data_IF_833420979278
#
_entry.id   IF_833420979278
#
_cell.length_a   1.000
_cell.length_b   1.000
_cell.length_c   1.000
_cell.angle_alpha   90.00
_cell.angle_beta   90.00
_cell.angle_gamma   90.00
#
_symmetry.space_group_name_H-M   'P 1'
#
loop_
_entity.id
_entity.type
_entity.pdbx_description
1 polymer ?
#
# COMPACT_ATOMS: atom_id res chain seq x y z
N UNK A 1 13.89 -0.30 -18.07
CA UNK A 1 13.53 -0.87 -17.15
C UNK A 1 13.85 0.31 -15.79
N UNK A 2 14.77 1.52 -15.45
CA UNK A 2 14.56 2.30 -14.61
C UNK A 2 13.64 3.03 -14.23
N UNK A 3 12.82 3.48 -15.56
CA UNK A 3 11.15 4.04 -15.37
C UNK A 3 10.47 3.52 -15.48
N UNK A 4 10.49 1.73 -15.21
CA UNK A 4 9.45 1.05 -15.55
C UNK A 4 9.34 0.65 -13.77
N UNK A 5 10.59 0.45 -13.04
CA UNK A 5 10.79 0.16 -11.66
C UNK A 5 10.21 1.33 -10.55
N UNK A 6 10.05 2.45 -11.50
CA UNK A 6 9.91 3.90 -10.62
C UNK A 6 7.82 3.71 -10.31
N UNK A 7 7.54 3.34 -11.62
CA UNK A 7 6.04 3.20 -11.85
C UNK A 7 5.53 2.40 -10.58
N UNK A 8 6.31 1.16 -10.56
CA UNK A 8 5.83 0.12 -9.61
C UNK A 8 6.03 0.09 -7.74
N UNK A 9 7.33 0.84 -7.61
CA UNK A 9 7.98 1.52 -6.33
C UNK A 9 6.78 2.63 -5.48
N UNK A 10 5.87 3.39 -6.37
CA UNK A 10 5.01 3.87 -5.95
C UNK A 10 3.46 3.14 -5.54
N UNK A 11 3.71 1.83 -5.27
CA UNK A 11 2.69 1.23 -4.95
C UNK A 11 2.43 0.99 -3.26
N UNK A 12 2.73 2.04 -2.02
CA UNK A 12 2.66 1.99 -1.20
C UNK A 12 0.93 2.09 -1.11
N UNK A 13 0.20 1.21 -0.89
CA UNK A 13 -1.34 0.74 -0.66
C UNK A 13 -1.35 1.01 0.88
N UNK A 14 -0.86 0.44 1.54
CA UNK A 14 -1.41 0.21 2.97
C UNK A 14 0.01 0.86 3.94
N UNK A 15 1.43 1.06 3.63
CA UNK A 15 2.38 1.62 4.62
C UNK A 15 2.19 2.57 4.91
N UNK A 16 1.25 2.82 6.28
CA UNK A 16 1.75 3.86 7.07
C UNK A 16 -0.01 4.79 7.48
N UNK A 17 -1.40 3.54 6.93
CA UNK A 17 -2.45 4.44 7.15
C UNK A 17 -2.56 5.13 8.89
N UNK A 18 -2.69 5.96 9.16
CA UNK A 18 -2.76 6.31 10.44
C UNK A 18 -4.38 7.23 10.60
N UNK A 19 -4.89 6.88 11.49
CA UNK A 19 -6.10 7.50 12.22
C UNK A 19 -6.00 8.70 13.14
N UNK A 20 -6.20 9.99 12.65
CA UNK A 20 -6.07 10.99 13.52
C UNK A 20 -7.22 11.64 13.88
N UNK A 21 -7.78 11.71 15.53
CA UNK A 21 -8.97 12.37 15.45
C UNK A 21 -9.02 13.71 14.94
N UNK A 22 -9.78 14.40 14.13
CA UNK A 22 -10.15 15.76 13.03
C UNK A 22 -10.28 16.35 14.24
N UNK A 23 -9.23 17.63 14.18
CA UNK A 23 -9.28 19.03 14.73
C UNK A 23 -9.27 19.99 13.68
N UNK A 24 -10.69 19.91 13.31
CA UNK A 24 -11.27 21.24 12.35
C UNK A 24 -9.71 22.14 12.40
N UNK A 25 -9.38 22.14 10.29
CA UNK A 25 -9.00 22.79 9.76
C UNK A 25 -8.87 22.41 8.53
N UNK A 26 -9.59 24.00 7.77
CA UNK A 26 -9.77 23.83 6.01
C UNK A 26 -9.36 24.07 5.50
N UNK A 27 -8.99 23.54 4.41
CA UNK A 27 -8.96 23.71 2.25
C UNK A 27 -7.44 24.26 2.05
N UNK A 28 -7.44 23.57 1.24
CA UNK A 28 -7.23 24.01 -0.45
C UNK A 28 -6.73 23.36 -1.43
N UNK A 29 -6.66 23.23 -2.75
CA UNK A 29 -6.62 22.73 -3.62
C UNK A 29 -5.50 23.04 -4.34
N UNK A 30 -4.58 21.85 -5.24
CA UNK A 30 -4.62 22.30 -7.13
C UNK A 30 -3.29 21.89 -7.78
N UNK A 31 -4.07 21.00 -8.48
CA UNK A 31 -3.66 20.81 -10.23
C UNK A 31 -2.32 20.23 -10.62
N UNK A 32 -1.68 19.22 -10.78
CA UNK A 32 -1.40 19.04 -12.18
C UNK A 32 -0.23 19.37 -13.36
N UNK A 33 0.79 18.36 -13.44
CA UNK A 33 1.49 17.86 -14.82
C UNK A 33 2.84 18.60 -14.98
N UNK A 34 3.64 17.65 -14.91
CA UNK A 34 5.10 17.92 -16.13
C UNK A 34 5.95 16.30 -15.92
N UNK A 35 5.30 15.63 -17.43
CA UNK A 35 5.93 14.30 -17.13
C UNK A 35 7.30 13.73 -17.91
N UNK A 36 8.15 14.26 -17.15
CA UNK A 36 9.47 13.93 -17.24
C UNK A 36 10.66 14.04 -16.31
N UNK A 37 10.57 15.39 -15.53
CA UNK A 37 11.87 15.20 -14.68
C UNK A 37 10.93 15.09 -13.68
N UNK A 38 9.53 15.03 -13.74
CA UNK A 38 8.61 14.50 -12.39
C UNK A 38 8.91 13.34 -11.66
N UNK A 39 9.30 12.13 -13.08
CA UNK A 39 9.51 10.61 -12.37
C UNK A 39 10.81 10.54 -11.56
N UNK A 40 11.57 11.11 -11.99
CA UNK A 40 13.17 11.52 -11.11
C UNK A 40 12.97 11.85 -9.99
N UNK A 41 12.33 12.92 -9.88
CA UNK A 41 12.25 13.56 -8.72
C UNK A 41 11.01 12.90 -7.81
N UNK A 42 10.38 12.32 -8.51
CA UNK A 42 9.18 11.70 -7.32
C UNK A 42 9.93 9.99 -7.33
N UNK A 43 10.84 9.94 -7.76
CA UNK A 43 11.30 8.68 -7.05
C UNK A 43 12.22 8.92 -5.80
N UNK A 44 12.94 10.26 -5.88
CA UNK A 44 13.85 10.60 -5.11
C UNK A 44 13.27 11.14 -3.88
N UNK A 45 11.77 11.71 -3.93
CA UNK A 45 10.37 12.17 -3.12
C UNK A 45 10.23 10.96 -2.39
N UNK A 46 9.98 9.90 -3.29
CA UNK A 46 9.12 8.57 -2.89
C UNK A 46 10.11 7.98 -1.91
N UNK A 47 11.66 7.72 -2.34
CA UNK A 47 12.84 6.94 -1.52
C UNK A 47 12.99 7.84 -0.27
N UNK A 48 12.67 8.73 -0.12
CA UNK A 48 13.19 9.94 0.74
C UNK A 48 12.10 9.58 2.04
N UNK A 49 10.51 9.92 1.25
CA UNK A 49 9.32 9.76 1.81
C UNK A 49 9.33 8.13 2.37
N UNK A 50 9.82 6.99 1.81
CA UNK A 50 9.87 5.71 2.22
C UNK A 50 10.85 5.77 3.42
N UNK A 51 12.21 6.28 3.62
CA UNK A 51 12.96 6.68 4.32
C UNK A 51 12.53 7.45 5.81
N UNK A 52 11.85 8.04 5.59
CA UNK A 52 10.88 9.26 6.71
C UNK A 52 10.19 7.89 7.48
N UNK A 53 9.41 7.40 6.30
CA UNK A 53 7.92 6.48 7.36
C UNK A 53 9.06 5.44 7.83
N UNK A 54 9.44 5.05 7.49
CA UNK A 54 10.68 4.08 8.48
C UNK A 54 11.12 4.64 9.34
N UNK A 55 11.74 5.48 9.62
CA UNK A 55 11.82 6.30 10.76
C UNK A 55 10.78 6.72 11.94
N UNK A 56 9.69 6.90 11.04
CA UNK A 56 8.61 7.41 11.73
C UNK A 56 7.67 5.80 12.80
N UNK A 57 7.29 5.05 11.62
CA UNK A 57 7.28 3.70 12.30
C UNK A 57 8.00 3.09 13.21
N UNK A 58 9.37 3.20 13.35
CA UNK A 58 10.23 2.62 14.30
C UNK A 58 10.13 3.90 15.61
N UNK A 59 10.03 4.77 15.26
CA UNK A 59 9.61 5.82 16.71
C UNK A 59 8.42 5.78 17.15
N UNK A 60 6.96 5.27 16.72
CA UNK A 60 5.77 5.37 17.28
C UNK A 60 5.41 3.99 17.41
N UNK A 61 5.54 2.77 16.92
CA UNK A 61 4.88 1.47 17.53
C UNK A 61 5.76 0.48 18.17
N UNK A 62 7.10 0.90 18.69
CA UNK A 62 7.60 0.15 19.06
C UNK A 62 6.93 -0.22 21.01
N UNK A 63 5.92 0.18 21.40
CA UNK A 63 5.80 0.18 22.85
C UNK A 63 4.12 0.06 22.63
N UNK A 64 3.75 -0.04 21.77
CA UNK A 64 2.32 -0.14 21.66
C UNK A 64 1.68 -1.57 21.44
N UNK A 65 2.58 -2.46 20.70
CA UNK A 65 2.21 -3.22 19.69
C UNK A 65 2.65 -4.74 20.67
N UNK A 66 2.87 -4.91 21.78
CA UNK A 66 2.70 -6.18 22.56
C UNK A 66 2.05 -6.48 23.49
N UNK A 67 0.87 -6.46 23.46
CA UNK A 67 -0.44 -6.80 24.12
C UNK A 67 -1.80 -6.63 23.15
N UNK A 68 -2.56 -7.95 22.74
CA UNK A 68 -2.42 -9.30 22.51
C UNK A 68 -2.79 -10.35 21.45
N UNK A 69 -2.08 -10.77 20.68
CA UNK A 69 -2.27 -11.75 19.20
C UNK A 69 -3.96 -13.05 20.01
N UNK A 70 -4.00 -12.70 21.18
CA UNK A 70 -5.10 -13.93 21.11
C UNK A 70 -6.45 -13.46 22.22
N UNK A 71 -7.35 -12.82 21.11
CA UNK A 71 -9.08 -12.45 22.16
C UNK A 71 -9.61 -10.99 21.75
N UNK A 72 -9.14 -10.13 21.42
CA UNK A 72 -9.25 -8.80 21.48
C UNK A 72 -10.99 -9.46 20.85
N UNK A 73 -12.14 -8.99 21.45
CA UNK A 73 -13.23 -8.84 21.62
C UNK A 73 -13.29 -7.88 20.18
N UNK A 74 -14.60 -8.09 19.25
CA UNK A 74 -14.90 -7.24 18.35
C UNK A 74 -15.49 -5.85 18.35
N UNK A 75 -14.63 -4.59 18.16
CA UNK A 75 -15.30 -3.41 18.36
C UNK A 75 -16.54 -3.15 18.68
N UNK A 76 -16.87 -2.75 19.44
CA UNK A 76 -18.98 -2.46 19.18
C UNK A 76 -19.31 -1.80 18.81
N UNK A 77 -18.77 -0.53 18.46
CA UNK A 77 -19.23 0.76 17.34
C UNK A 77 -18.69 0.47 15.97
N UNK A 78 -19.57 1.32 15.28
CA UNK A 78 -18.62 1.02 13.88
C UNK A 78 -17.66 2.08 13.50
N UNK A 79 -17.49 2.83 14.57
CA UNK A 79 -16.03 3.73 14.64
C UNK A 79 -15.03 2.69 15.29
N UNK A 80 -15.29 2.02 16.20
CA UNK A 80 -14.34 1.27 17.06
C UNK A 80 -13.84 0.54 15.98
N UNK A 81 -15.05 -0.11 15.14
CA UNK A 81 -14.58 -1.37 14.02
C UNK A 81 -13.48 -0.96 13.05
N UNK A 82 -13.87 0.66 12.52
CA UNK A 82 -13.29 1.41 11.60
C UNK A 82 -11.80 1.48 11.74
N UNK A 83 -11.60 2.08 12.98
CA UNK A 83 -10.20 2.27 13.83
C UNK A 83 -9.51 0.88 14.12
N UNK A 84 -10.07 0.12 14.13
CA UNK A 84 -9.07 -1.15 14.08
C UNK A 84 -9.05 -1.51 12.75
N UNK A 85 -10.02 -1.94 12.12
CA UNK A 85 -9.88 -1.97 10.42
C UNK A 85 -8.50 -1.51 9.85
N UNK A 86 -8.61 -0.10 10.39
CA UNK A 86 -7.06 0.91 9.51
C UNK A 86 -6.27 0.95 10.13
N UNK A 87 -6.15 0.93 11.90
CA UNK A 87 -5.05 1.14 12.38
C UNK A 87 -4.70 -0.12 13.19
N UNK A 88 -5.16 -1.25 13.09
CA UNK A 88 -4.76 -2.67 12.94
C UNK A 88 -4.74 -3.56 11.91
N UNK A 89 -5.82 -3.84 11.63
CA UNK A 89 -5.82 -5.00 10.62
C UNK A 89 -5.24 -4.58 9.20
N UNK A 90 -5.27 -3.41 8.53
CA UNK A 90 -4.67 -2.84 7.29
C UNK A 90 -2.88 -2.27 7.52
N UNK A 91 -2.57 -1.89 9.33
CA UNK A 91 -1.21 -1.40 9.17
C UNK A 91 -0.17 -2.90 9.52
N UNK A 92 -1.16 -4.16 9.46
CA UNK A 92 -0.49 -5.29 9.66
C UNK A 92 0.28 -5.98 8.05
N UNK A 93 -0.73 -5.48 7.32
CA UNK A 93 -0.87 -5.68 5.77
C UNK A 93 0.20 -4.86 4.89
N UNK A 94 0.39 -3.53 5.61
CA UNK A 94 0.81 -2.49 5.06
C UNK A 94 2.16 -2.62 5.33
N UNK A 95 2.49 -3.52 6.62
CA UNK A 95 4.01 -3.66 6.85
C UNK A 95 4.12 -4.74 5.71
N UNK A 96 4.04 -5.83 5.95
CA UNK A 96 4.44 -6.90 5.04
C UNK A 96 4.71 -6.46 3.56
N UNK A 97 3.49 -5.31 3.29
CA UNK A 97 3.50 -5.02 1.75
C UNK A 97 4.86 -4.08 1.55
N UNK A 98 5.18 -3.10 2.45
CA UNK A 98 6.32 -2.22 2.54
C UNK A 98 7.54 -3.17 2.64
N UNK A 99 7.54 -4.43 3.26
CA UNK A 99 8.86 -5.32 3.63
C UNK A 99 9.40 -5.87 2.34
N UNK A 100 8.04 -6.22 1.55
CA UNK A 100 8.47 -7.07 0.04
C UNK A 100 9.18 -5.85 -0.62
N UNK A 101 7.87 -4.53 -0.73
CA UNK A 101 8.94 -3.25 -1.60
C UNK A 101 10.19 -3.01 -1.52
N UNK A 102 10.45 -2.96 -0.49
CA UNK A 102 12.07 -2.48 -0.07
C UNK A 102 13.13 -3.66 -0.35
N UNK A 103 12.70 -4.71 -0.30
CA UNK A 103 13.56 -5.54 -1.11
C UNK A 103 13.72 -5.75 -2.42
N UNK A 104 12.58 -5.23 -3.19
CA UNK A 104 12.34 -5.22 -4.69
C UNK A 104 13.04 -4.01 -4.88
N UNK A 105 12.88 -3.09 -4.07
CA UNK A 105 13.74 -1.08 -4.47
C UNK A 105 15.27 -1.79 -4.68
N UNK A 106 15.64 -2.35 -3.10
CA UNK A 106 17.04 -2.46 -2.80
C UNK A 106 17.65 -3.21 -4.11
N UNK A 107 16.96 -5.00 -4.77
CA UNK A 107 17.69 -5.34 -5.47
C UNK A 107 17.48 -5.06 -6.74
N UNK A 108 17.08 -3.91 -7.28
CA UNK A 108 16.80 -2.54 -8.18
C UNK A 108 17.87 -2.53 -8.62
N UNK A 109 18.67 -2.01 -7.35
CA UNK A 109 19.82 -1.41 -7.78
C UNK A 109 21.41 -2.35 -8.19
N UNK A 110 20.97 -3.95 -8.05
CA UNK A 110 21.83 -4.82 -8.07
C UNK A 110 21.77 -5.16 -9.50
N UNK A 111 22.62 -6.38 -9.92
CA UNK A 111 22.41 -7.08 -10.99
C UNK A 111 20.90 -7.78 -11.35
N UNK A 112 20.89 -8.03 -12.58
CA UNK A 112 19.40 -8.15 -13.07
C UNK A 112 19.24 -9.34 -12.78
N UNK A 113 19.82 -10.66 -12.08
CA UNK A 113 19.46 -12.05 -12.01
C UNK A 113 18.87 -12.09 -10.40
N UNK A 114 19.88 -11.06 -9.42
CA UNK A 114 18.87 -10.57 -8.16
C UNK A 114 17.96 -9.96 -8.31
N UNK A 115 17.82 -9.49 -9.19
CA UNK A 115 16.15 -8.71 -9.24
C UNK A 115 15.06 -9.52 -9.51
N UNK A 116 15.50 -10.13 -10.32
CA UNK A 116 14.92 -11.55 -10.76
C UNK A 116 14.12 -12.33 -9.43
N UNK A 117 15.13 -12.65 -9.15
CA UNK A 117 14.80 -13.71 -7.72
C UNK A 117 14.08 -13.12 -7.06
N UNK A 118 14.78 -11.84 -6.33
CA UNK A 118 13.47 -11.17 -5.55
C UNK A 118 11.93 -10.60 -6.09
N UNK A 119 12.01 -10.34 -7.63
CA UNK A 119 10.77 -10.91 -8.18
C UNK A 119 9.76 -12.07 -7.89
N UNK A 120 10.57 -13.04 -8.20
CA UNK A 120 9.83 -14.53 -8.27
C UNK A 120 9.65 -14.89 -6.92
N UNK A 121 10.35 -13.97 -5.36
CA UNK A 121 9.95 -14.70 -4.38
C UNK A 121 9.15 -13.22 -4.00
N UNK A 122 8.87 -11.85 -4.05
CA UNK A 122 7.70 -11.04 -4.22
C UNK A 122 6.32 -11.72 -5.16
N UNK A 123 6.40 -11.74 -5.57
CA UNK A 123 5.26 -12.88 -6.38
C UNK A 123 4.86 -14.10 -5.40
N UNK A 124 5.52 -14.41 -4.78
CA UNK A 124 4.87 -15.66 -3.73
C UNK A 124 4.84 -15.22 -2.94
N UNK A 125 5.75 -14.03 -1.87
CA UNK A 125 4.93 -13.51 -0.82
C UNK A 125 3.68 -12.35 -0.42
N UNK A 126 3.39 -12.26 -1.90
CA UNK A 126 1.68 -11.24 -2.12
C UNK A 126 1.19 -12.70 -1.88
N UNK A 127 1.24 -13.44 -2.05
CA UNK A 127 0.47 -14.71 -2.00
C UNK A 127 0.07 -14.49 -0.09
N UNK A 128 0.70 -14.51 0.49
CA UNK A 128 0.21 -14.26 2.33
C UNK A 128 -0.36 -12.66 2.65
N UNK A 129 0.27 -11.61 1.77
CA UNK A 129 -0.84 -10.56 2.10
C UNK A 129 -1.91 -11.05 1.50
N UNK A 130 -2.44 -11.53 0.52
CA UNK A 130 -3.80 -11.95 -0.04
C UNK A 130 -4.86 -12.49 1.20
N UNK A 131 -3.98 -13.43 1.51
CA UNK A 131 -4.43 -14.62 2.59
C UNK A 131 -4.62 -13.74 3.82
N UNK A 132 -3.90 -12.50 4.17
CA UNK A 132 -3.73 -11.77 5.47
C UNK A 132 -5.13 -10.51 5.31
N UNK A 133 -5.39 -10.35 4.10
CA UNK A 133 -6.24 -9.41 3.77
C UNK A 133 -7.78 -10.20 3.97
N UNK A 134 -7.74 -11.25 3.07
CA UNK A 134 -8.93 -12.48 3.05
C UNK A 134 -9.42 -12.54 4.66
N UNK A 135 -8.44 -12.86 5.38
CA UNK A 135 -8.30 -12.90 6.92
C UNK A 135 -9.31 -12.18 7.51
N UNK A 136 -8.86 -10.87 7.58
CA UNK A 136 -9.79 -9.82 8.26
C UNK A 136 -11.19 -9.60 8.38
N UNK A 137 -11.81 -9.84 9.46
CA UNK A 137 -13.44 -10.06 10.12
C UNK A 137 -13.70 -8.71 9.77
N UNK A 138 -14.47 -7.97 9.62
CA UNK A 138 -15.69 -6.93 9.24
C UNK A 138 -16.88 -7.45 9.59
N UNK A 139 -17.46 -6.10 10.10
CA UNK A 139 -19.12 -6.41 10.58
C UNK A 139 -19.81 -5.70 10.28
N UNK A 140 -19.79 -4.91 9.16
CA UNK A 140 -20.17 -3.97 8.27
C UNK A 140 -19.97 -3.56 7.10
N UNK A 141 -21.47 -3.41 6.04
CA UNK A 141 -21.10 -3.39 4.86
C UNK A 141 -20.25 -2.61 4.38
N UNK A 142 -20.04 -1.54 4.98
CA UNK A 142 -18.81 -0.58 4.10
C UNK A 142 -17.49 -1.04 4.97
N UNK A 143 -17.06 -1.80 5.79
CA UNK A 143 -15.79 -1.99 5.94
C UNK A 143 -15.62 -3.21 4.97
N UNK A 144 -16.86 -4.14 4.72
CA UNK A 144 -16.81 -4.96 3.67
C UNK A 144 -15.75 -4.64 2.39
N UNK A 145 -17.08 -3.33 2.01
CA UNK A 145 -16.49 -3.21 0.77
C UNK A 145 -14.86 -2.43 1.06
N UNK A 146 -14.73 -1.69 1.79
CA UNK A 146 -13.22 -1.22 1.66
C UNK A 146 -11.93 -2.72 1.83
N UNK A 147 -12.30 -3.46 2.62
CA UNK A 147 -12.08 -4.84 2.50
C UNK A 147 -11.77 -5.47 1.35
N UNK A 148 -13.19 -5.70 0.38
CA UNK A 148 -12.70 -5.79 -0.86
C UNK A 148 -12.25 -5.47 -2.19
N UNK A 149 -12.00 -3.85 -1.71
CA UNK A 149 -10.98 -2.97 -2.39
C UNK A 149 -9.55 -3.10 -2.24
N UNK A 150 -9.08 -3.35 -0.85
CA UNK A 150 -7.99 -3.55 -0.38
C UNK A 150 -7.51 -4.70 -1.13
N UNK A 151 -8.64 -5.40 -1.27
CA UNK A 151 -8.23 -7.21 -2.12
C UNK A 151 -8.25 -6.89 -3.48
N UNK A 152 -8.87 -6.05 -4.06
CA UNK A 152 -8.84 -5.76 -5.41
C UNK A 152 -7.12 -5.34 -5.75
N UNK A 153 -7.15 -4.29 -4.68
CA UNK A 153 -5.90 -3.83 -5.01
C UNK A 153 -4.48 -4.36 -4.62
N UNK A 154 -4.50 -5.37 -3.85
CA UNK A 154 -3.30 -6.51 -3.39
C UNK A 154 -3.29 -7.45 -4.90
N UNK A 155 -4.64 -7.91 -5.26
CA UNK A 155 -4.25 -9.05 -6.30
C UNK A 155 -4.16 -8.34 -7.54
N UNK A 156 -4.46 -6.54 -7.93
CA UNK A 156 -3.78 -6.62 -9.28
C UNK A 156 -2.31 -5.99 -9.08
N UNK A 157 -1.86 -5.90 -7.57
CA UNK A 157 -0.24 -5.56 -7.67
C UNK A 157 0.68 -6.73 -8.20
N UNK A 158 0.10 -7.92 -7.24
CA UNK A 158 0.83 -9.21 -7.95
C UNK A 158 0.30 -9.50 -9.06
N UNK A 159 -0.44 -8.97 -9.74
CA UNK A 159 -0.59 -9.44 -11.36
C UNK A 159 0.68 -8.07 -11.73
N UNK A 160 0.86 -7.22 -11.55
CA UNK A 160 1.66 -6.67 -11.81
C UNK A 160 2.86 -7.09 -12.18
N UNK A 161 3.28 -7.58 -10.87
CA UNK A 161 4.78 -7.90 -10.68
C UNK A 161 4.90 -9.23 -11.20
N UNK A 162 3.69 -10.11 -11.50
CA UNK A 162 3.66 -11.18 -12.64
C UNK A 162 4.07 -10.76 -13.85
N UNK A 163 3.85 -9.77 -14.54
CA UNK A 163 3.94 -8.81 -15.68
C UNK A 163 5.09 -8.27 -15.77
N UNK A 164 5.90 -7.83 -15.07
CA UNK A 164 6.79 -7.29 -14.55
C UNK A 164 8.02 -8.43 -14.81
N UNK A 165 7.76 -9.39 -14.05
CA UNK A 165 8.74 -10.70 -13.58
C UNK A 165 8.88 -10.76 -15.42
N UNK A 166 7.97 -11.43 -16.30
CA UNK A 166 7.86 -11.72 -17.55
C UNK A 166 8.59 -10.93 -18.53
N UNK A 167 8.62 -9.97 -18.22
CA UNK A 167 9.31 -8.63 -19.07
C UNK A 167 11.00 -8.54 -19.36
N UNK A 168 11.46 -9.54 -18.46
CA UNK A 168 13.11 -10.17 -18.61
C UNK A 168 13.08 -11.29 -19.80
N UNK A 169 11.95 -12.35 -19.75
CA UNK A 169 12.01 -13.30 -20.61
C UNK A 169 11.09 -12.72 -22.39
N UNK A 170 10.18 -12.25 -22.07
CA UNK A 170 9.47 -11.71 -22.94
C UNK A 170 9.56 -9.60 -23.18
N UNK A 171 10.18 -8.85 -23.44
CA UNK A 171 10.37 -7.93 -23.41
C UNK A 171 8.52 -6.86 -24.40
N UNK A 172 8.16 -7.54 -24.62
CA UNK A 172 6.58 -7.04 -25.45
C UNK A 172 5.72 -7.30 -24.49
N UNK A 173 5.97 -7.81 -23.24
CA UNK A 173 4.55 -7.37 -22.20
C UNK A 173 4.90 -5.91 -21.18
N UNK A 174 6.30 -5.46 -21.93
CA UNK A 174 6.14 -4.14 -21.43
C UNK A 174 5.17 -3.35 -20.98
N UNK A 175 3.81 -3.23 -22.46
CA UNK A 175 2.94 -2.50 -22.07
C UNK A 175 1.80 -3.04 -21.21
N UNK A 176 1.84 -4.47 -21.44
CA UNK A 176 0.55 -4.32 -20.52
C UNK A 176 1.00 -4.68 -19.17
N UNK A 177 2.34 -4.77 -19.02
CA UNK A 177 2.40 -4.33 -17.38
C UNK A 177 2.54 -3.08 -16.83
N UNK A 178 2.53 -2.27 -18.07
CA UNK A 178 2.08 -0.80 -18.00
C UNK A 178 0.85 -0.54 -17.46
N UNK A 179 0.22 -0.84 -18.40
CA UNK A 179 -1.21 -1.18 -18.34
C UNK A 179 -1.90 -1.30 -17.20
N UNK A 180 -1.39 -2.78 -16.23
CA UNK A 180 -1.61 -3.64 -15.49
C UNK A 180 -1.43 -2.17 -13.58
N UNK A 181 -0.09 -1.53 -13.98
CA UNK A 181 0.64 -1.11 -13.22
C UNK A 181 -0.80 0.37 -12.82
N UNK A 182 -1.50 0.87 -14.16
CA UNK A 182 -2.23 2.00 -14.65
C UNK A 182 -3.54 1.19 -13.69
N UNK A 183 -3.59 0.46 -13.72
CA UNK A 183 -5.11 -0.22 -13.35
C UNK A 183 -5.17 -0.53 -11.58
N UNK A 184 -3.79 -0.63 -11.47
CA UNK A 184 -3.99 -1.09 -9.88
C UNK A 184 -3.43 0.44 -9.51
N UNK A 185 -3.00 1.45 -10.11
CA UNK A 185 -3.16 2.70 -9.19
C UNK A 185 -4.36 3.53 -8.92
N UNK A 186 -5.36 3.43 -9.55
CA UNK A 186 -6.62 2.98 -10.03
C UNK A 186 -7.42 2.58 -8.78
N UNK A 187 -7.29 1.44 -8.75
CA UNK A 187 -8.05 0.68 -7.66
C UNK A 187 -7.05 1.42 -6.22
N UNK A 188 -5.80 1.49 -6.17
CA UNK A 188 -5.15 1.89 -4.72
C UNK A 188 -6.08 3.88 -4.65
N UNK A 189 -6.51 4.75 -5.52
CA UNK A 189 -6.87 5.31 -5.54
C UNK A 189 -8.27 5.66 -4.48
N UNK A 190 -8.97 4.81 -5.65
CA UNK A 190 -9.93 4.51 -5.10
C UNK A 190 -10.78 3.75 -3.32
N UNK A 191 -9.49 3.35 -3.38
CA UNK A 191 -9.81 2.23 -2.24
C UNK A 191 -9.53 3.53 -0.41
N UNK A 192 -8.71 4.30 -1.25
CA UNK A 192 -7.76 5.66 -0.49
C UNK A 192 -8.80 6.63 -0.51
N UNK A 193 -9.70 6.75 -1.17
CA UNK A 193 -11.16 7.66 -1.24
C UNK A 193 -11.96 7.29 -0.35
N UNK A 194 -12.38 6.05 -0.32
CA UNK A 194 -13.58 5.18 0.40
C UNK A 194 -12.81 5.52 1.47
N UNK A 195 -11.80 4.80 2.07
CA UNK A 195 -11.19 5.31 3.57
C UNK A 195 -11.26 6.55 3.93
N UNK A 196 -11.12 7.52 3.38
CA UNK A 196 -11.07 8.80 3.48
C UNK A 196 -12.27 9.65 3.92
N UNK A 197 -13.43 8.72 2.66
CA UNK A 197 -14.54 9.39 3.02
C UNK A 197 -15.68 8.45 4.47
N UNK A 198 -15.27 7.05 4.75
CA UNK A 198 -15.36 6.94 6.27
C UNK A 198 -14.62 7.40 7.19
N UNK A 199 -13.62 7.55 7.37
CA UNK A 199 -12.90 8.36 8.23
C UNK A 199 -13.13 9.73 8.43
N UNK A 200 -13.67 10.72 7.59
CA UNK A 200 -14.77 12.02 7.50
C UNK A 200 -15.90 11.39 8.02
N UNK A 201 -16.96 10.40 7.62
CA UNK A 201 -18.26 10.14 8.04
C UNK A 201 -17.84 9.96 9.79
N UNK A 202 -16.89 9.18 10.34
CA UNK A 202 -16.68 9.18 11.72
C UNK A 202 -16.05 10.32 12.67
N UNK A 203 -15.36 10.98 11.86
CA UNK A 203 -14.50 12.69 12.49
C UNK A 203 -13.62 12.13 12.98
N UNK A 204 -12.87 11.25 12.19
CA UNK A 204 -11.18 11.03 11.70
C UNK A 204 -10.67 11.81 10.55
N UNK A 205 -9.44 11.81 10.70
CA UNK A 205 -8.64 11.83 9.39
C UNK A 205 -7.74 10.86 9.49
N UNK A 206 -8.03 10.39 7.68
CA UNK A 206 -7.26 9.62 7.33
C UNK A 206 -5.99 9.98 6.79
N UNK A 207 -4.77 9.66 6.96
CA UNK A 207 -3.42 10.41 6.36
C UNK A 207 -2.69 8.88 5.28
N UNK A 208 -2.90 9.21 3.94
CA UNK A 208 -1.88 8.55 3.22
C UNK A 208 -0.37 9.15 3.77
N UNK A 209 0.03 7.66 3.79
CA UNK A 209 1.68 7.75 3.75
C UNK A 209 2.11 8.95 2.49
#
# INVERSE_FOLDING_TARGET
>A
MKKILIIMLLALLLSGCGLQKAAKVLTADSEAEDKTAEAEAKLEESKKELERLKEEMDGSLGDALKEDSEGAASPGTPEEQFEHFVDVDMAEVGELEMDIQDRILQASEQPVEELIEVLDQAIIDYDEVIERVEAIKVDSEELQKAKEGALEGVNLYKESLVLYRETFDDPSKEAEMIAKGDEFEKSAAAFHDDLNELAAKYGYTYTQP
#
